data_IF_063786997612
#
_entry.id   IF_063786997612
#
_cell.length_a   1.000
_cell.length_b   1.000
_cell.length_c   1.000
_cell.angle_alpha   90.00
_cell.angle_beta   90.00
_cell.angle_gamma   90.00
#
_symmetry.space_group_name_H-M   'P 1'
#
loop_
_entity.id
_entity.type
_entity.pdbx_description
1 polymer ?
#
# COMPACT_ATOMS: atom_id res chain seq x y z
N UNK A 1 15.57 -49.28 14.97
CA UNK A 1 16.04 -47.63 14.47
C UNK A 1 15.16 -47.55 13.75
N UNK A 2 13.73 -47.14 13.39
CA UNK A 2 12.94 -46.67 12.49
C UNK A 2 13.41 -45.27 12.01
N UNK A 3 14.35 -44.90 10.59
CA UNK A 3 14.56 -43.62 10.51
C UNK A 3 13.75 -42.89 9.76
N UNK A 4 13.37 -41.72 10.83
CA UNK A 4 11.97 -40.87 10.02
C UNK A 4 12.77 -40.03 8.50
N UNK A 5 11.52 -40.51 7.56
CA UNK A 5 11.39 -39.72 6.42
C UNK A 5 12.08 -38.59 6.01
N UNK A 6 13.58 -37.72 5.54
CA UNK A 6 14.03 -36.68 5.90
C UNK A 6 12.93 -36.09 5.00
N UNK A 7 12.42 -34.60 5.75
CA UNK A 7 11.51 -33.70 5.39
C UNK A 7 12.06 -33.67 3.72
N UNK A 8 10.88 -33.39 2.90
CA UNK A 8 11.64 -33.32 1.27
C UNK A 8 12.24 -31.50 1.63
N UNK A 9 13.27 -31.47 0.96
CA UNK A 9 13.74 -30.38 0.21
C UNK A 9 13.37 -28.78 -0.22
N UNK A 10 12.76 -28.05 0.78
CA UNK A 10 12.44 -26.91 0.00
C UNK A 10 13.21 -26.60 -1.50
N UNK A 11 12.24 -26.11 -2.04
CA UNK A 11 12.74 -26.27 -3.84
C UNK A 11 13.11 -24.86 -3.63
N UNK A 12 15.13 -24.12 -3.54
CA UNK A 12 14.81 -23.11 -3.63
C UNK A 12 14.28 -22.05 -5.23
N UNK A 13 13.69 -21.04 -4.73
CA UNK A 13 13.09 -20.11 -5.71
C UNK A 13 14.23 -19.79 -6.75
N UNK A 14 13.50 -19.83 -8.15
CA UNK A 14 14.24 -19.55 -9.32
C UNK A 14 15.37 -18.50 -9.26
N UNK A 15 16.39 -18.47 -9.51
CA UNK A 15 17.83 -17.76 -9.53
C UNK A 15 17.32 -16.40 -9.74
N UNK A 16 16.89 -15.09 -9.34
CA UNK A 16 16.75 -13.74 -9.82
C UNK A 16 17.60 -13.20 -10.14
N UNK A 17 18.09 -12.88 -11.71
CA UNK A 17 18.82 -12.23 -12.09
C UNK A 17 19.28 -11.33 -11.48
N UNK A 18 20.80 -10.91 -11.40
CA UNK A 18 21.32 -10.31 -10.76
C UNK A 18 21.09 -9.87 -8.87
N UNK A 19 21.78 -9.02 -8.63
CA UNK A 19 22.03 -9.13 -7.08
C UNK A 19 20.87 -7.98 -6.36
N UNK A 20 20.17 -8.13 -4.83
CA UNK A 20 19.20 -8.31 -4.43
C UNK A 20 19.16 -6.38 -4.46
N UNK A 21 18.06 -5.61 -4.43
CA UNK A 21 17.95 -4.10 -4.06
C UNK A 21 18.43 -3.78 -2.73
N UNK A 22 19.45 -2.76 -2.94
CA UNK A 22 19.74 -2.25 -2.15
C UNK A 22 18.41 -1.54 -0.77
N UNK A 23 18.24 -1.78 0.27
CA UNK A 23 17.35 -1.32 1.05
C UNK A 23 17.51 -0.28 2.29
N UNK A 24 16.64 0.55 1.95
CA UNK A 24 16.86 1.76 3.34
C UNK A 24 16.10 0.90 4.49
N UNK A 25 16.93 0.68 5.67
CA UNK A 25 16.42 0.73 7.09
C UNK A 25 16.12 2.16 7.69
N UNK A 26 14.65 2.10 8.30
CA UNK A 26 14.65 2.77 9.43
C UNK A 26 15.32 3.09 10.22
N UNK A 27 16.09 4.50 11.08
CA UNK A 27 16.66 4.58 12.46
C UNK A 27 16.24 3.55 13.01
N UNK A 28 16.85 3.27 13.59
CA UNK A 28 17.01 2.94 15.22
C UNK A 28 16.52 3.42 16.43
N UNK A 29 15.68 3.45 17.14
CA UNK A 29 15.09 4.20 18.02
C UNK A 29 15.80 5.02 19.14
N UNK A 30 17.32 3.86 19.41
CA UNK A 30 17.83 4.09 20.74
C UNK A 30 19.45 4.00 19.81
N UNK A 31 20.35 4.81 19.15
CA UNK A 31 21.22 4.78 18.44
C UNK A 31 21.65 6.85 18.34
N UNK A 32 23.20 6.35 18.59
CA UNK A 32 24.01 7.47 18.56
C UNK A 32 23.36 8.65 16.68
N UNK A 33 23.75 9.37 17.20
CA UNK A 33 23.70 10.45 16.14
C UNK A 33 24.18 10.03 14.87
N UNK A 34 23.54 9.82 13.48
CA UNK A 34 24.17 9.20 12.16
C UNK A 34 25.04 10.21 11.60
N UNK A 35 26.19 9.86 10.95
CA UNK A 35 27.53 10.85 10.79
C UNK A 35 26.56 11.37 9.90
N UNK A 36 27.14 12.54 9.56
CA UNK A 36 26.65 13.60 8.71
C UNK A 36 25.09 14.20 8.80
N UNK A 37 24.53 14.48 10.03
CA UNK A 37 23.22 14.61 10.96
C UNK A 37 23.62 15.90 11.73
N UNK A 38 23.01 16.81 11.85
CA UNK A 38 23.35 18.07 12.22
C UNK A 38 22.79 17.57 13.92
N UNK A 39 23.01 18.09 15.00
CA UNK A 39 22.42 18.11 16.35
C UNK A 39 20.81 18.41 16.21
N UNK A 40 20.68 19.68 15.96
CA UNK A 40 19.16 20.28 15.76
C UNK A 40 18.38 19.04 15.24
N UNK A 41 19.29 19.06 13.95
CA UNK A 41 18.16 18.01 13.17
C UNK A 41 17.35 16.66 13.51
N UNK A 42 18.80 16.06 14.18
CA UNK A 42 18.72 14.88 15.12
C UNK A 42 17.78 15.01 16.00
N UNK A 43 17.64 15.94 16.77
CA UNK A 43 17.06 16.57 18.22
C UNK A 43 15.87 16.17 17.43
N UNK A 44 15.23 17.36 16.78
CA UNK A 44 13.80 17.68 16.18
C UNK A 44 13.23 16.19 15.83
N UNK A 45 14.16 15.27 14.79
CA UNK A 45 13.13 14.49 14.31
C UNK A 45 13.16 12.91 15.33
N UNK A 46 14.54 13.07 16.04
CA UNK A 46 14.32 12.15 17.34
C UNK A 46 12.90 12.41 18.30
N UNK A 47 12.67 13.88 18.68
CA UNK A 47 11.42 13.96 19.46
C UNK A 47 10.50 13.70 18.60
N UNK A 48 10.03 14.18 17.35
CA UNK A 48 9.14 14.14 16.81
C UNK A 48 8.83 12.47 16.38
N UNK A 49 9.44 12.01 16.22
CA UNK A 49 9.27 10.36 15.90
C UNK A 49 8.72 9.82 17.36
N UNK A 50 9.35 10.25 18.19
CA UNK A 50 8.42 10.34 20.10
C UNK A 50 6.77 10.70 20.03
N UNK A 51 6.88 11.86 19.60
CA UNK A 51 5.51 11.95 18.87
C UNK A 51 4.13 11.17 18.77
N UNK A 52 4.43 10.44 17.99
CA UNK A 52 4.01 8.83 17.48
C UNK A 52 3.75 7.84 17.79
N UNK A 53 3.24 6.79 18.45
CA UNK A 53 3.45 5.40 18.97
C UNK A 53 2.27 4.86 18.48
N UNK A 54 1.67 4.20 17.73
CA UNK A 54 0.95 3.19 17.51
C UNK A 54 1.18 2.24 17.80
N UNK A 55 0.11 1.23 18.17
CA UNK A 55 0.35 -0.17 18.80
C UNK A 55 1.05 -0.60 17.49
N UNK A 56 1.92 -1.92 17.44
CA UNK A 56 2.02 -2.88 16.25
C UNK A 56 1.16 -3.69 15.38
N UNK A 57 1.88 -3.58 14.50
CA UNK A 57 1.24 -4.08 13.35
C UNK A 57 0.63 -5.59 13.35
N UNK A 58 1.75 -6.54 14.18
CA UNK A 58 1.93 -8.01 14.39
C UNK A 58 1.31 -8.99 15.50
N UNK A 59 0.80 -7.64 16.33
CA UNK A 59 0.01 -8.42 17.36
C UNK A 59 -1.09 -8.94 17.27
N UNK A 60 -1.49 -8.68 15.84
CA UNK A 60 -2.94 -8.77 16.45
C UNK A 60 -3.25 -10.81 15.43
N UNK A 61 -4.15 -11.16 16.15
CA UNK A 61 -4.39 -12.83 15.48
C UNK A 61 -5.39 -12.38 14.38
N UNK A 62 -4.65 -13.26 13.53
CA UNK A 62 -5.57 -13.43 11.76
C UNK A 62 -5.89 -14.75 11.95
N UNK A 63 -7.28 -15.20 11.85
CA UNK A 63 -7.60 -16.07 11.71
C UNK A 63 -7.66 -16.62 9.73
N UNK A 64 -7.11 -17.31 9.47
CA UNK A 64 -6.69 -17.88 7.93
C UNK A 64 -8.24 -18.90 8.11
N UNK A 65 -8.42 -18.10 6.41
CA UNK A 65 -9.76 -19.14 5.88
C UNK A 65 -9.27 -20.13 4.62
N UNK A 66 -10.00 -21.60 4.60
CA UNK A 66 -9.24 -21.95 3.38
C UNK A 66 -10.46 -22.70 2.77
N UNK A 67 -10.81 -22.87 1.18
CA UNK A 67 -12.24 -23.42 0.95
C UNK A 67 -12.22 -24.74 1.31
N UNK A 68 -13.39 -25.07 1.78
CA UNK A 68 -14.33 -26.32 2.20
C UNK A 68 -13.79 -26.77 3.35
N UNK A 69 -12.94 -26.11 4.15
CA UNK A 69 -12.72 -26.38 5.47
C UNK A 69 -13.81 -25.64 6.62
N UNK A 70 -13.89 -27.11 7.73
CA UNK A 70 -14.67 -26.52 8.92
C UNK A 70 -13.95 -25.62 9.63
N UNK A 71 -14.56 -24.76 10.48
CA UNK A 71 -14.07 -23.39 10.89
C UNK A 71 -13.60 -24.27 12.77
N UNK A 72 -13.22 -25.44 12.70
CA UNK A 72 -12.71 -25.94 14.49
C UNK A 72 -11.54 -25.92 14.23
N UNK A 73 -10.82 -24.90 13.38
CA UNK A 73 -9.62 -24.46 14.09
C UNK A 73 -9.13 -23.68 13.10
N UNK A 74 -8.45 -22.29 13.74
CA UNK A 74 -7.94 -21.24 13.09
C UNK A 74 -6.54 -21.54 12.07
N UNK A 75 -6.23 -22.08 11.05
CA UNK A 75 -4.98 -22.37 10.60
C UNK A 75 -4.17 -21.28 10.72
N UNK A 76 -2.70 -21.93 11.35
CA UNK A 76 -1.51 -21.08 11.45
C UNK A 76 -1.38 -20.82 10.20
N UNK A 77 0.06 -19.76 10.02
CA UNK A 77 0.18 -19.21 8.57
C UNK A 77 1.10 -20.69 7.77
N UNK A 78 1.51 -20.97 8.64
CA UNK A 78 2.42 -22.28 8.16
C UNK A 78 1.47 -22.71 7.44
N UNK A 79 0.26 -23.35 8.26
CA UNK A 79 -1.01 -24.50 7.94
C UNK A 79 -1.71 -23.68 6.40
N UNK A 80 -1.71 -22.52 6.55
CA UNK A 80 -2.39 -22.12 5.18
C UNK A 80 -1.10 -22.26 4.54
N UNK A 81 -0.02 -21.83 4.62
CA UNK A 81 0.64 -21.88 3.03
C UNK A 81 0.83 -23.47 2.80
N UNK A 82 0.69 -24.56 3.27
CA UNK A 82 0.77 -25.45 2.83
C UNK A 82 -0.15 -25.93 2.26
N UNK A 83 -1.51 -25.55 2.69
CA UNK A 83 -2.65 -25.54 1.55
C UNK A 83 -2.88 -24.73 0.62
N UNK A 84 -1.85 -23.95 0.33
CA UNK A 84 -1.65 -23.13 -0.51
C UNK A 84 -0.57 -23.85 -1.70
N UNK A 85 -0.04 -24.64 -1.71
CA UNK A 85 1.49 -24.64 -2.00
C UNK A 85 1.05 -24.41 -3.56
N UNK A 86 2.33 -23.82 -4.21
CA UNK A 86 1.76 -23.64 -5.93
C UNK A 86 2.70 -25.08 -6.46
N UNK A 87 2.29 -25.77 -7.69
CA UNK A 87 3.25 -26.72 -8.00
C UNK A 87 5.43 -26.14 -7.68
N UNK A 88 5.75 -27.24 -7.46
CA UNK A 88 7.06 -27.13 -7.35
C UNK A 88 7.97 -26.50 -8.32
N UNK A 89 8.37 -25.64 -7.94
CA UNK A 89 9.56 -24.52 -8.33
C UNK A 89 9.18 -23.40 -9.14
N UNK A 90 7.76 -22.71 -9.00
CA UNK A 90 7.56 -21.27 -9.73
C UNK A 90 7.02 -21.04 -8.55
N UNK A 91 7.84 -19.42 -8.61
CA UNK A 91 7.77 -18.35 -7.35
C UNK A 91 6.39 -17.83 -7.82
N UNK A 92 5.10 -17.55 -6.98
CA UNK A 92 4.07 -16.99 -6.96
C UNK A 92 3.92 -15.71 -6.70
N UNK A 93 2.88 -14.98 -7.18
CA UNK A 93 2.06 -13.47 -7.04
C UNK A 93 1.18 -13.87 -5.75
N UNK A 94 1.71 -13.12 -4.35
CA UNK A 94 0.40 -13.00 -3.69
C UNK A 94 -0.08 -11.73 -3.65
N UNK A 95 -1.78 -11.55 -4.29
CA UNK A 95 -2.44 -10.47 -4.26
C UNK A 95 -3.83 -10.37 -2.75
N UNK A 96 -3.76 -9.06 -2.64
CA UNK A 96 -3.87 -9.00 -0.67
C UNK A 96 -5.45 -8.26 -1.42
N UNK A 97 -6.19 -8.40 -1.17
CA UNK A 97 -7.79 -7.22 -1.58
C UNK A 97 -8.21 -6.89 0.11
N UNK A 98 -7.30 -6.20 1.34
CA UNK A 98 -8.01 -5.52 2.07
C UNK A 98 -9.46 -4.83 2.31
N UNK A 99 -10.34 -5.23 3.09
CA UNK A 99 -11.89 -4.61 2.84
C UNK A 99 -12.35 -4.90 4.51
N UNK A 100 -13.83 -4.24 5.06
CA UNK A 100 -14.06 -4.15 6.19
C UNK A 100 -15.41 -4.48 6.64
N UNK A 101 -16.27 -5.43 7.33
CA UNK A 101 -16.94 -5.82 7.46
C UNK A 101 -18.08 -4.85 6.94
N UNK A 102 -18.47 -3.73 7.54
CA UNK A 102 -18.96 -2.32 7.20
C UNK A 102 -19.00 -1.56 6.06
N UNK A 103 -18.22 -1.89 5.40
CA UNK A 103 -17.76 -1.60 4.37
C UNK A 103 -18.48 -0.95 3.27
N UNK A 104 -19.51 -2.15 2.54
CA UNK A 104 -20.64 -2.49 2.22
C UNK A 104 -21.30 -4.01 2.30
N UNK A 105 -22.32 -3.48 1.92
CA UNK A 105 -23.47 -4.69 2.26
C UNK A 105 -22.82 -5.93 1.24
N UNK A 106 -23.15 -7.20 1.68
CA UNK A 106 -22.49 -8.02 1.01
C UNK A 106 -22.62 -8.33 -0.94
N UNK A 107 -23.55 -8.10 -0.95
CA UNK A 107 -24.31 -8.27 -2.36
C UNK A 107 -23.13 -7.12 -3.15
N UNK A 108 -22.89 -6.46 -2.83
CA UNK A 108 -21.91 -5.25 -3.33
C UNK A 108 -20.61 -5.66 -3.34
N UNK A 109 -19.88 -6.13 -2.22
CA UNK A 109 -19.23 -6.89 -1.74
C UNK A 109 -18.88 -8.07 -3.12
N UNK A 110 -19.25 -8.79 -3.25
CA UNK A 110 -19.15 -10.02 -4.30
C UNK A 110 -19.24 -9.09 -5.70
N UNK A 111 -20.02 -8.43 -6.02
CA UNK A 111 -19.59 -7.13 -7.18
C UNK A 111 -18.63 -6.79 -7.45
N UNK A 112 -18.02 -6.42 -6.56
CA UNK A 112 -16.70 -5.79 -6.14
C UNK A 112 -15.13 -6.89 -6.25
N UNK A 113 -15.78 -8.00 -5.54
CA UNK A 113 -14.75 -9.07 -5.89
C UNK A 113 -14.72 -10.16 -7.28
N UNK A 114 -16.05 -10.56 -7.92
CA UNK A 114 -15.95 -10.52 -8.70
C UNK A 114 -15.36 -9.93 -9.72
N UNK A 115 -15.12 -8.24 -10.05
CA UNK A 115 -14.16 -7.62 -10.91
C UNK A 115 -12.67 -7.59 -10.28
N UNK A 116 -12.37 -8.38 -9.43
CA UNK A 116 -11.18 -8.42 -8.83
C UNK A 116 -10.78 -9.55 -9.54
N UNK A 117 -11.56 -10.76 -9.79
CA UNK A 117 -11.46 -12.37 -10.36
C UNK A 117 -11.25 -12.17 -11.69
N UNK A 118 -11.91 -10.92 -12.24
CA UNK A 118 -11.59 -10.78 -13.69
C UNK A 118 -10.82 -10.52 -14.03
N UNK A 119 -9.92 -9.79 -13.46
CA UNK A 119 -8.47 -9.05 -13.40
C UNK A 119 -7.40 -10.19 -13.24
N UNK A 120 -8.25 -11.10 -12.26
CA UNK A 120 -7.02 -12.34 -11.72
C UNK A 120 -6.75 -13.67 -13.02
N UNK A 121 -8.05 -13.15 -12.85
CA UNK A 121 -8.11 -14.83 -14.41
C UNK A 121 -7.64 -14.29 -15.86
N UNK A 122 -7.81 -12.51 -15.86
CA UNK A 122 -6.58 -12.22 -17.11
C UNK A 122 -5.05 -12.26 -16.65
N UNK A 123 -4.40 -12.34 -15.42
CA UNK A 123 -3.41 -12.28 -15.67
C UNK A 123 -2.92 -14.40 -15.60
N UNK A 124 -3.91 -15.24 -15.15
CA UNK A 124 -3.95 -16.54 -15.04
C UNK A 124 -3.63 -16.48 -17.07
N UNK A 125 -4.22 -16.08 -17.70
CA UNK A 125 -4.22 -16.12 -19.03
C UNK A 125 -3.25 -15.74 -19.75
N UNK A 126 -2.46 -14.07 -19.29
CA UNK A 126 -1.60 -13.07 -19.72
C UNK A 126 -0.13 -14.26 -19.50
N UNK A 127 -0.12 -14.51 -18.24
CA UNK A 127 1.13 -15.36 -17.14
C UNK A 127 0.69 -16.75 -16.95
N UNK A 128 0.80 -17.59 -18.00
CA UNK A 128 0.08 -19.23 -17.42
C UNK A 128 1.48 -19.34 -16.29
N UNK A 129 2.52 -19.12 -16.30
CA UNK A 129 3.54 -20.00 -15.91
C UNK A 129 4.06 -18.98 -14.23
N UNK A 130 3.11 -17.75 -14.18
CA UNK A 130 2.87 -17.40 -12.81
C UNK A 130 2.21 -17.71 -11.74
N UNK A 131 2.14 -18.70 -11.36
CA UNK A 131 0.78 -19.02 -9.81
C UNK A 131 0.57 -17.41 -9.18
N UNK A 132 -0.87 -17.55 -9.07
CA UNK A 132 -1.10 -16.69 -8.22
C UNK A 132 -2.35 -16.66 -6.84
N UNK A 133 -1.61 -16.46 -5.65
CA UNK A 133 -2.68 -16.91 -4.40
C UNK A 133 -3.30 -15.51 -3.94
N UNK A 134 -4.52 -15.35 -4.01
CA UNK A 134 -5.27 -14.14 -3.95
C UNK A 134 -5.81 -14.37 -2.23
N UNK A 135 -5.49 -13.25 -1.58
CA UNK A 135 -6.02 -13.11 0.06
C UNK A 135 -6.88 -12.00 0.13
N UNK A 136 -8.28 -12.47 0.49
CA UNK A 136 -9.35 -11.35 1.04
C UNK A 136 -9.20 -11.23 2.55
N UNK A 137 -8.41 -9.56 2.79
CA UNK A 137 -9.04 -9.60 4.64
C UNK A 137 -10.09 -8.91 4.46
N UNK A 138 -10.72 -9.50 5.57
CA UNK A 138 -12.12 -8.42 6.12
C UNK A 138 -11.45 -8.31 7.71
N UNK A 139 -11.57 -6.91 7.63
CA UNK A 139 -11.23 -6.15 9.39
C UNK A 139 -12.93 -6.34 9.42
N UNK A 140 -12.70 -6.21 11.46
CA UNK A 140 -13.79 -6.24 11.95
C UNK A 140 -13.28 -5.21 13.48
N UNK A 141 -14.41 -4.97 14.03
CA UNK A 141 -14.48 -4.11 15.15
C UNK A 141 -15.36 -4.92 16.56
N UNK A 142 -16.17 -5.62 16.12
CA UNK A 142 -16.90 -6.29 17.34
C UNK A 142 -16.61 -7.77 17.45
N UNK A 143 -17.51 -8.51 18.13
CA UNK A 143 -17.79 -9.57 17.85
C UNK A 143 -18.68 -10.21 17.10
N UNK A 144 -19.80 -9.44 17.00
CA UNK A 144 -21.03 -9.83 15.85
C UNK A 144 -20.01 -9.35 14.32
N UNK A 145 -19.28 -8.78 14.37
CA UNK A 145 -18.47 -8.03 12.81
C UNK A 145 -17.72 -9.31 12.59
N UNK A 146 -16.65 -9.82 13.69
CA UNK A 146 -16.00 -11.19 13.50
C UNK A 146 -16.81 -12.02 12.91
N UNK A 147 -18.02 -12.82 13.45
CA UNK A 147 -18.47 -13.97 12.77
C UNK A 147 -19.03 -13.35 11.84
N UNK A 148 -19.40 -12.29 11.11
CA UNK A 148 -19.50 -11.68 9.60
C UNK A 148 -18.95 -11.90 9.12
N UNK A 149 -17.60 -11.45 9.23
CA UNK A 149 -16.31 -11.54 8.63
C UNK A 149 -16.25 -12.99 7.84
N UNK A 150 -16.58 -14.12 9.18
CA UNK A 150 -16.02 -15.01 8.90
C UNK A 150 -17.24 -16.01 7.50
N UNK A 151 -18.44 -15.41 8.02
CA UNK A 151 -19.88 -15.93 7.07
C UNK A 151 -19.50 -14.95 6.15
N UNK A 152 -19.16 -14.15 5.90
CA UNK A 152 -18.62 -13.37 4.42
C UNK A 152 -17.55 -13.93 3.63
N UNK A 153 -16.59 -14.27 4.01
CA UNK A 153 -15.18 -14.66 3.92
C UNK A 153 -15.49 -15.92 3.11
N UNK A 154 -16.12 -16.93 3.36
CA UNK A 154 -16.88 -18.06 3.08
C UNK A 154 -17.62 -17.92 1.93
N UNK A 155 -18.61 -17.20 1.70
CA UNK A 155 -19.12 -16.69 0.35
C UNK A 155 -17.86 -16.59 -0.60
N UNK A 156 -17.15 -15.50 -0.20
CA UNK A 156 -16.60 -15.08 -1.43
C UNK A 156 -15.25 -15.87 -1.47
N UNK A 157 -14.83 -16.85 -1.02
CA UNK A 157 -13.94 -17.88 -1.46
C UNK A 157 -14.31 -19.03 -2.29
N UNK A 158 -15.60 -19.28 -1.71
CA UNK A 158 -16.76 -20.54 -2.74
C UNK A 158 -17.52 -19.50 -3.90
N UNK A 159 -17.24 -18.55 -4.03
CA UNK A 159 -17.62 -18.23 -5.26
C UNK A 159 -16.12 -17.79 -6.13
N UNK A 160 -14.77 -17.95 -5.59
CA UNK A 160 -13.85 -17.74 -6.26
C UNK A 160 -13.12 -19.01 -6.70
N UNK A 161 -13.96 -20.04 -5.84
CA UNK A 161 -13.30 -21.81 -6.42
C UNK A 161 -14.19 -21.88 -7.27
N UNK A 162 -15.40 -21.69 -7.90
CA UNK A 162 -16.52 -21.84 -8.58
C UNK A 162 -16.00 -21.03 -9.83
N UNK A 163 -15.79 -19.74 -10.04
CA UNK A 163 -15.26 -19.09 -10.71
C UNK A 163 -13.91 -19.25 -11.74
N UNK A 164 -13.09 -19.97 -10.64
CA UNK A 164 -11.56 -19.55 -10.90
C UNK A 164 -11.19 -20.90 -10.30
N UNK A 165 -11.39 -21.85 -10.72
CA UNK A 165 -10.85 -23.36 -9.67
C UNK A 165 -9.04 -23.56 -9.96
N UNK A 166 -8.32 -23.00 -10.73
CA UNK A 166 -7.25 -22.88 -10.66
C UNK A 166 -6.48 -22.07 -9.20
N UNK A 167 -7.32 -20.83 -9.14
CA UNK A 167 -6.90 -19.90 -8.11
C UNK A 167 -6.81 -20.50 -7.08
N UNK A 168 -5.82 -19.78 -6.45
CA UNK A 168 -5.49 -20.50 -4.89
C UNK A 168 -5.94 -19.21 -4.46
N UNK A 169 -7.15 -19.15 -3.22
CA UNK A 169 -7.77 -18.01 -2.28
C UNK A 169 -7.29 -18.79 -0.87
N UNK A 170 -7.54 -17.66 -0.21
CA UNK A 170 -7.46 -17.51 1.27
C UNK A 170 -8.10 -16.15 1.88
N UNK A 171 -8.92 -16.20 3.02
CA UNK A 171 -9.82 -15.54 3.42
C UNK A 171 -8.74 -14.95 5.12
N UNK A 172 -8.68 -13.89 5.30
CA UNK A 172 -8.00 -13.18 6.63
C UNK A 172 -9.09 -12.35 7.11
N UNK A 173 -9.58 -13.09 8.65
CA UNK A 173 -10.29 -12.29 9.51
C UNK A 173 -9.57 -11.99 10.91
N UNK A 174 -9.68 -10.60 10.82
CA UNK A 174 -8.61 -9.92 12.10
C UNK A 174 -9.43 -8.70 12.39
N UNK A 175 -9.19 -8.64 13.63
CA UNK A 175 -9.59 -7.31 14.35
C UNK A 175 -8.84 -6.09 13.60
N UNK A 176 -9.58 -4.92 13.08
CA UNK A 176 -9.63 -3.37 12.67
C UNK A 176 -9.24 -2.63 13.31
N UNK A 177 -9.16 -1.42 12.87
CA UNK A 177 -8.88 -1.11 11.44
C UNK A 177 -7.36 -1.16 11.41
N UNK A 178 -7.26 -1.16 10.39
CA UNK A 178 -5.44 -0.83 9.84
C UNK A 178 -5.05 -1.94 8.69
N UNK A 179 -4.96 -1.36 7.57
CA UNK A 179 -4.63 -2.14 6.81
C UNK A 179 -3.12 -3.06 6.49
N UNK A 180 -2.31 -2.00 6.79
CA UNK A 180 -1.39 -3.35 7.42
C UNK A 180 -1.09 -4.35 8.14
N UNK A 181 -2.05 -4.31 8.60
CA UNK A 181 -2.52 -5.69 9.65
C UNK A 181 -2.63 -6.83 8.42
N UNK A 182 -3.85 -6.98 7.95
CA UNK A 182 -4.07 -7.19 6.84
C UNK A 182 -2.76 -8.03 5.75
N UNK A 183 -2.31 -7.05 5.19
CA UNK A 183 -0.99 -6.77 4.43
C UNK A 183 0.09 -8.18 5.60
N UNK A 184 0.43 -8.00 6.53
CA UNK A 184 1.21 -8.79 7.25
C UNK A 184 0.83 -10.21 7.38
N UNK A 185 -0.42 -10.40 7.69
CA UNK A 185 -0.99 -11.62 7.80
C UNK A 185 -1.29 -12.04 6.17
N UNK A 186 -1.19 -11.70 4.96
CA UNK A 186 -0.71 -12.36 3.94
C UNK A 186 0.63 -12.17 3.68
N UNK A 187 1.74 -11.43 4.14
CA UNK A 187 3.20 -11.42 3.41
C UNK A 187 3.30 -12.88 4.69
N UNK A 188 2.98 -12.93 5.43
CA UNK A 188 3.67 -14.25 6.32
C UNK A 188 3.60 -15.32 5.72
N UNK A 189 2.13 -15.68 5.04
CA UNK A 189 1.77 -16.88 4.38
C UNK A 189 2.53 -16.41 2.81
N UNK A 190 2.66 -15.45 1.96
CA UNK A 190 3.43 -15.24 0.81
C UNK A 190 4.91 -16.00 1.27
N UNK A 191 5.53 -15.31 2.09
CA UNK A 191 6.95 -15.59 2.29
C UNK A 191 7.27 -17.24 2.83
N UNK A 192 6.39 -17.80 3.11
CA UNK A 192 6.37 -19.62 3.28
C UNK A 192 6.30 -19.87 2.02
N UNK A 193 5.77 -19.22 1.10
CA UNK A 193 4.94 -19.55 -0.08
C UNK A 193 6.54 -19.46 -1.21
N UNK A 194 7.22 -18.69 -0.64
CA UNK A 194 8.40 -18.21 -1.69
C UNK A 194 7.53 -17.29 -2.85
N UNK A 195 6.93 -16.75 -2.65
CA UNK A 195 6.88 -15.86 -3.63
C UNK A 195 7.48 -14.80 -4.05
N UNK A 196 7.49 -14.45 -5.45
CA UNK A 196 8.67 -13.13 -5.88
C UNK A 196 8.19 -12.09 -5.20
N UNK A 197 6.51 -11.69 -5.37
CA UNK A 197 6.11 -10.63 -4.84
C UNK A 197 4.56 -10.92 -4.47
N UNK A 198 4.41 -9.71 -3.61
CA UNK A 198 3.49 -8.98 -2.54
C UNK A 198 2.62 -7.81 -2.90
N UNK A 199 1.14 -7.92 -3.57
CA UNK A 199 0.51 -6.77 -4.29
C UNK A 199 -0.72 -6.73 -3.81
N UNK A 200 -1.52 -5.62 -3.70
CA UNK A 200 -2.48 -5.45 -3.43
C UNK A 200 -3.47 -4.27 -3.84
N UNK A 201 -4.73 -4.35 -3.99
CA UNK A 201 -5.20 -2.77 -4.20
C UNK A 201 -6.47 -3.02 -3.56
N UNK A 202 -6.56 -1.21 -3.36
CA UNK A 202 -7.96 -1.44 -2.17
C UNK A 202 -9.07 -1.54 -2.99
N UNK A 203 -10.66 -1.64 -1.66
CA UNK A 203 -11.43 -1.84 -2.37
C UNK A 203 -12.31 -0.60 -3.30
N UNK A 204 -12.12 0.50 -2.78
CA UNK A 204 -12.42 1.79 -3.01
C UNK A 204 -12.25 2.33 -4.65
N UNK A 205 -11.56 1.36 -5.07
CA UNK A 205 -10.85 1.71 -6.09
C UNK A 205 -11.43 1.01 -7.70
N UNK A 206 -11.44 1.46 -8.65
CA UNK A 206 -12.02 0.45 -10.23
C UNK A 206 -10.54 0.24 -10.86
N UNK A 207 -10.13 -0.37 -10.97
CA UNK A 207 -9.12 -1.15 -12.00
C UNK A 207 -9.64 -1.17 -13.75
N UNK A 208 -9.31 -0.67 -14.60
CA UNK A 208 -9.18 -0.62 -16.00
C UNK A 208 -8.95 -2.46 -16.39
N UNK A 209 -9.47 -2.86 -17.30
CA UNK A 209 -9.65 -3.65 -17.95
C UNK A 209 -8.12 -4.45 -18.24
N UNK A 210 -7.73 -5.30 -17.80
CA UNK A 210 -6.09 -5.94 -17.49
C UNK A 210 -5.07 -5.05 -17.01
N UNK A 211 -5.43 -4.43 -15.81
CA UNK A 211 -4.47 -3.38 -15.66
C UNK A 211 -3.63 -4.57 -15.06
N UNK A 212 -4.12 -5.41 -13.99
CA UNK A 212 -3.49 -6.21 -12.94
C UNK A 212 -1.96 -7.01 -13.69
N UNK A 213 -2.82 -7.45 -15.08
CA UNK A 213 -1.80 -8.02 -15.99
C UNK A 213 -1.02 -7.47 -16.37
N UNK A 214 -0.59 -5.89 -16.33
CA UNK A 214 0.01 -5.02 -17.09
C UNK A 214 0.46 -4.79 -15.91
N UNK A 215 0.48 -4.54 -14.46
CA UNK A 215 1.20 -4.87 -13.76
C UNK A 215 2.37 -5.57 -13.03
N UNK A 216 1.73 -7.28 -13.42
CA UNK A 216 2.45 -8.24 -13.65
C UNK A 216 4.17 -8.49 -14.59
N UNK A 217 2.79 -7.49 -16.17
CA UNK A 217 3.99 -8.09 -17.18
C UNK A 217 5.12 -6.71 -16.37
N UNK A 218 4.99 -6.07 -16.03
CA UNK A 218 6.26 -5.12 -15.66
C UNK A 218 6.97 -5.09 -14.56
N UNK A 219 6.29 -6.04 -13.47
CA UNK A 219 7.29 -6.79 -12.85
C UNK A 219 8.00 -7.74 -12.47
N UNK A 220 7.35 -8.67 -13.62
CA UNK A 220 7.85 -9.82 -13.99
C UNK A 220 9.16 -9.52 -15.52
N UNK A 221 9.07 -8.04 -15.86
CA UNK A 221 10.11 -7.80 -17.11
C UNK A 221 11.57 -6.84 -15.89
N UNK A 222 10.88 -6.36 -14.87
CA UNK A 222 11.97 -5.83 -13.73
C UNK A 222 12.84 -6.69 -13.02
N UNK A 223 12.37 -8.30 -13.28
CA UNK A 223 13.19 -9.34 -12.63
C UNK A 223 12.51 -9.87 -11.21
N UNK A 224 11.58 -9.06 -10.95
CA UNK A 224 10.73 -8.97 -9.60
C UNK A 224 11.21 -8.23 -8.67
N UNK A 225 11.83 -7.35 -8.91
CA UNK A 225 12.83 -6.48 -7.94
C UNK A 225 11.83 -4.96 -7.49
N UNK A 226 11.60 -4.21 -6.62
CA UNK A 226 11.30 -3.10 -6.47
C UNK A 226 9.62 -3.61 -6.74
N UNK A 227 8.88 -1.94 -7.00
CA UNK A 227 8.01 -2.13 -6.51
C UNK A 227 7.70 -1.49 -8.25
N UNK A 228 6.31 -1.96 -8.59
CA UNK A 228 5.31 -1.25 -9.53
C UNK A 228 3.93 -1.36 -9.08
N UNK A 229 3.34 0.29 -9.76
CA UNK A 229 1.96 0.63 -9.55
C UNK A 229 1.24 1.32 -10.19
N UNK A 230 0.02 1.08 -10.09
CA UNK A 230 -0.91 1.91 -11.27
C UNK A 230 -0.74 3.54 -11.48
N UNK A 231 -1.06 3.90 -12.44
CA UNK A 231 -1.00 5.08 -12.51
C UNK A 231 -2.83 5.69 -12.30
N UNK A 232 -2.69 6.81 -11.43
CA UNK A 232 -4.02 6.75 -10.75
C UNK A 232 -4.91 7.95 -11.63
N UNK A 233 -6.17 7.73 -11.82
CA UNK A 233 -7.19 9.04 -12.38
C UNK A 233 -7.77 8.63 -11.52
N UNK A 234 -7.72 10.09 -11.58
CA UNK A 234 -8.66 11.13 -10.29
C UNK A 234 -10.21 11.69 -10.93
N UNK A 235 -11.02 10.93 -9.84
CA UNK A 235 -12.87 11.97 -10.45
C UNK A 235 -12.86 12.49 -8.77
N UNK A 236 -13.90 13.42 -9.48
CA UNK A 236 -14.42 14.18 -8.32
C UNK A 236 -15.86 13.81 -8.23
N UNK A 237 -16.22 14.11 -7.15
CA UNK A 237 -17.33 13.98 -6.47
C UNK A 237 -18.18 15.32 -6.51
N UNK A 238 -19.80 15.12 -6.85
CA UNK A 238 -20.29 16.84 -6.84
C UNK A 238 -19.94 17.75 -5.35
N UNK A 239 -18.78 17.59 -4.31
CA UNK A 239 -18.63 18.34 -3.36
C UNK A 239 -17.74 19.34 -4.24
N UNK A 240 -18.20 20.38 -4.02
CA UNK A 240 -17.19 21.62 -4.52
C UNK A 240 -15.74 21.48 -3.40
N UNK A 241 -15.40 20.73 -2.13
CA UNK A 241 -13.81 20.52 -1.92
C UNK A 241 -13.35 19.39 -2.51
N UNK A 242 -14.09 18.50 -3.67
CA UNK A 242 -13.56 17.56 -4.08
C UNK A 242 -12.88 18.58 -5.40
N UNK A 243 -13.58 19.11 -6.15
CA UNK A 243 -13.37 20.10 -7.28
C UNK A 243 -12.41 21.18 -6.91
N UNK A 244 -12.10 22.15 -5.53
CA UNK A 244 -11.26 22.39 -5.22
C UNK A 244 -9.70 21.21 -5.16
N UNK A 245 -10.10 20.79 -4.32
CA UNK A 245 -8.81 19.73 -3.74
C UNK A 245 -7.81 18.86 -5.62
N UNK A 246 -9.25 18.31 -6.33
CA UNK A 246 -8.64 17.79 -7.76
C UNK A 246 -7.81 19.32 -8.85
N UNK A 247 -8.25 20.10 -8.37
CA UNK A 247 -7.42 21.61 -9.19
C UNK A 247 -6.25 22.23 -8.85
N UNK A 248 -6.19 21.64 -7.26
CA UNK A 248 -5.14 21.69 -6.54
C UNK A 248 -3.85 20.86 -6.79
N UNK A 249 -4.74 19.62 -6.94
CA UNK A 249 -3.60 18.79 -7.50
C UNK A 249 -3.17 18.67 -8.76
N UNK A 250 -4.12 19.18 -9.58
CA UNK A 250 -3.44 19.47 -10.81
C UNK A 250 -2.80 20.05 -11.06
N UNK A 251 -2.33 21.35 -10.00
CA UNK A 251 -0.93 22.46 -9.91
C UNK A 251 0.11 21.77 -9.36
N UNK A 252 -0.33 21.13 -8.16
CA UNK A 252 0.61 21.00 -7.31
C UNK A 252 1.19 19.70 -7.58
N UNK A 253 0.60 18.34 -8.02
CA UNK A 253 0.72 17.25 -8.22
C UNK A 253 1.49 16.07 -6.99
N UNK A 254 1.17 16.65 -5.75
CA UNK A 254 2.19 16.22 -4.78
C UNK A 254 2.57 14.55 -4.58
N UNK A 255 3.50 13.89 -4.35
CA UNK A 255 3.53 12.51 -4.80
C UNK A 255 3.39 11.84 -5.57
N UNK A 256 3.11 12.25 -6.37
CA UNK A 256 2.12 11.27 -7.28
C UNK A 256 3.29 10.45 -8.53
N UNK A 257 4.62 10.63 -8.52
CA UNK A 257 5.52 10.12 -8.87
C UNK A 257 6.38 8.53 -9.03
N UNK A 258 5.19 8.04 -7.57
CA UNK A 258 5.94 6.48 -7.49
C UNK A 258 4.52 5.61 -7.49
N UNK A 259 4.42 4.52 -7.27
CA UNK A 259 3.57 3.28 -6.81
C UNK A 259 2.88 4.03 -5.51
N UNK A 260 1.93 3.60 -5.81
CA UNK A 260 0.79 3.96 -4.16
C UNK A 260 -0.27 2.61 -4.00
N UNK A 261 -0.26 2.59 -2.47
CA UNK A 261 -1.33 1.79 -1.90
C UNK A 261 -2.56 1.45 -2.85
N UNK A 262 -3.47 2.41 -3.86
CA UNK A 262 -4.31 1.76 -4.41
C UNK A 262 -4.23 0.72 -5.23
N UNK A 263 -3.49 0.63 -5.80
CA UNK A 263 -2.92 -0.85 -6.43
C UNK A 263 -1.25 -0.73 -6.93
N UNK A 264 -0.77 -1.78 -6.45
CA UNK A 264 1.02 -1.49 -6.02
C UNK A 264 1.38 -3.23 -6.20
N UNK A 265 2.35 -3.30 -6.92
CA UNK A 265 2.85 -4.60 -6.83
C UNK A 265 4.48 -4.50 -5.90
N UNK A 266 4.85 -5.17 -5.20
CA UNK A 266 5.84 -5.22 -4.26
C UNK A 266 6.74 -6.63 -4.35
N UNK A 267 8.28 -6.44 -4.54
CA UNK A 267 8.73 -7.63 -4.63
C UNK A 267 9.02 -7.92 -2.81
N UNK A 268 8.96 -9.28 -2.83
CA UNK A 268 8.32 -9.67 -1.36
C UNK A 268 9.86 -9.24 -0.44
N UNK A 269 11.07 -9.31 -0.95
CA UNK A 269 12.36 -9.05 -0.51
C UNK A 269 12.12 -7.39 0.42
N UNK A 270 11.10 -6.49 -0.48
CA UNK A 270 11.11 -5.14 0.23
C UNK A 270 10.13 -5.05 1.20
N UNK A 271 9.28 -6.10 1.36
CA UNK A 271 8.03 -6.34 2.33
C UNK A 271 8.63 -7.58 3.35
N UNK A 272 9.68 -7.81 3.45
CA UNK A 272 10.40 -9.17 3.98
C UNK A 272 10.22 -8.60 5.70
N UNK A 273 9.62 -9.53 6.23
CA UNK A 273 9.32 -9.42 8.09
C UNK A 273 8.09 -8.08 8.18
N UNK A 274 7.41 -7.86 7.18
CA UNK A 274 6.22 -7.32 6.28
C UNK A 274 6.50 -5.52 7.13
N UNK A 275 5.20 -5.18 7.23
CA UNK A 275 4.98 -3.66 7.68
C UNK A 275 4.69 -3.39 9.07
N UNK A 276 5.47 -2.29 9.35
CA UNK A 276 5.65 -2.09 10.86
C UNK A 276 4.38 -0.78 11.02
N UNK A 277 3.25 -0.99 11.44
CA UNK A 277 2.41 -0.68 11.94
C UNK A 277 2.20 0.66 12.99
N UNK A 278 3.63 1.23 12.58
CA UNK A 278 3.87 2.87 12.84
C UNK A 278 3.63 3.63 11.70
N UNK A 279 4.10 3.13 10.16
CA UNK A 279 4.03 3.50 8.86
C UNK A 279 2.17 3.35 8.72
N UNK A 280 1.42 3.90 8.92
CA UNK A 280 0.11 3.81 8.61
C UNK A 280 0.02 4.11 6.64
N UNK A 281 0.64 4.41 6.24
CA UNK A 281 0.65 4.39 4.30
C UNK A 281 2.26 3.19 4.35
N UNK A 282 1.25 2.14 4.06
CA UNK A 282 1.76 1.09 2.85
C UNK A 282 2.58 1.39 1.84
N UNK A 283 2.69 2.46 1.16
CA UNK A 283 3.09 3.30 -0.01
C UNK A 283 4.19 4.33 0.25
N UNK A 284 3.76 4.95 1.27
CA UNK A 284 5.11 5.71 1.88
C UNK A 284 6.26 4.69 2.33
N UNK A 285 5.89 3.88 3.33
CA UNK A 285 7.08 2.87 3.86
C UNK A 285 7.75 1.97 2.61
N UNK A 286 7.10 2.04 1.28
CA UNK A 286 7.76 0.92 0.28
C UNK A 286 8.25 1.76 -0.02
N UNK A 287 8.61 3.20 -0.60
CA UNK A 287 8.56 4.31 -1.22
C UNK A 287 9.92 4.64 -0.61
N UNK A 288 10.07 4.71 0.56
CA UNK A 288 11.48 5.36 1.44
C UNK A 288 12.57 3.73 1.76
N UNK A 289 11.79 2.78 1.60
CA UNK A 289 12.61 1.42 1.48
C UNK A 289 13.55 1.49 0.14
N UNK A 290 13.05 1.70 -0.98
CA UNK A 290 12.99 1.93 -2.32
C UNK A 290 13.85 3.06 -2.83
N UNK A 291 13.64 4.53 -2.26
CA UNK A 291 14.04 5.42 -2.93
C UNK A 291 15.65 5.73 -2.27
N UNK A 292 16.57 5.38 -3.97
CA UNK A 292 17.99 5.43 -3.61
C UNK A 292 18.55 7.09 -4.04
N UNK A 293 18.58 7.73 -3.51
CA UNK A 293 19.00 9.48 -3.71
C UNK A 293 20.35 9.70 -4.28
N UNK A 294 21.34 8.27 -3.97
CA UNK A 294 22.61 7.82 -5.05
C UNK A 294 22.69 7.66 -6.58
N UNK A 295 21.25 6.92 -6.94
CA UNK A 295 21.65 6.16 -8.68
C UNK A 295 20.94 7.61 -9.16
N UNK A 296 21.49 7.83 -10.44
CA UNK A 296 21.29 9.20 -11.33
C UNK A 296 18.91 9.54 -11.30
N UNK A 297 18.77 8.00 -11.48
CA UNK A 297 17.23 7.68 -11.46
C UNK A 297 17.15 7.72 -9.67
N UNK A 298 16.55 8.48 -8.82
CA UNK A 298 16.18 7.73 -7.30
C UNK A 298 15.43 7.09 -7.37
N UNK A 299 14.11 7.05 -8.76
CA UNK A 299 12.66 6.32 -8.25
C UNK A 299 12.73 5.16 -8.98
N UNK A 300 14.28 4.49 -9.66
CA UNK A 300 14.33 3.47 -10.52
C UNK A 300 13.78 2.05 -10.26
N UNK A 301 13.13 1.88 -8.47
CA UNK A 301 13.04 0.92 -8.34
C UNK A 301 11.50 1.15 -7.92
N UNK A 302 10.97 2.28 -8.25
CA UNK A 302 9.33 2.64 -8.06
C UNK A 302 8.97 3.05 -9.15
N UNK A 303 8.28 2.29 -10.05
CA UNK A 303 7.79 2.40 -10.94
C UNK A 303 6.37 2.70 -11.13
N UNK A 304 5.88 3.25 -11.88
CA UNK A 304 4.42 3.51 -12.40
C UNK A 304 4.21 3.16 -13.72
N UNK A 305 3.08 2.30 -13.96
CA UNK A 305 3.15 1.72 -15.11
C UNK A 305 2.02 2.78 -16.13
N UNK A 306 1.99 3.47 -17.14
CA UNK A 306 1.53 4.17 -18.04
C UNK A 306 -0.22 3.37 -18.00
N UNK A 307 -0.25 2.39 -18.60
CA UNK A 307 -1.26 1.80 -19.11
C UNK A 307 -1.80 0.99 -17.81
N UNK A 308 -1.38 0.63 -16.71
CA UNK A 308 -2.15 0.05 -15.75
C UNK A 308 -2.92 1.08 -15.12
N UNK A 309 -4.09 0.92 -15.42
CA UNK A 309 -4.97 2.57 -15.33
C UNK A 309 -5.56 1.90 -13.47
N UNK A 310 -5.43 2.30 -12.75
CA UNK A 310 -6.46 2.84 -11.35
C UNK A 310 -7.17 4.16 -11.29
N UNK A 311 -8.72 4.01 -11.11
CA UNK A 311 -9.66 5.03 -10.97
C UNK A 311 -10.12 5.44 -9.83
N UNK A 312 -10.26 6.47 -9.01
CA UNK A 312 -10.68 6.21 -7.82
C UNK A 312 -11.12 7.93 -7.63
N UNK A 313 -12.06 7.99 -6.53
CA UNK A 313 -12.78 9.40 -6.20
C UNK A 313 -11.91 10.25 -5.35
N UNK A 314 -11.73 11.45 -5.64
CA UNK A 314 -10.76 12.33 -5.05
C UNK A 314 -11.39 12.77 -3.89
N UNK A 315 -11.01 13.00 -2.54
CA UNK A 315 -11.92 13.58 -1.64
C UNK A 315 -13.74 13.24 -1.20
N UNK A 316 -13.46 13.81 0.18
CA UNK A 316 -15.35 13.83 0.47
C UNK A 316 -15.97 15.33 0.81
N UNK A 317 -17.04 14.62 1.61
CA UNK A 317 -17.03 15.96 2.82
C UNK A 317 -16.40 16.76 3.20
N UNK A 318 -16.29 18.11 3.92
CA UNK A 318 -15.03 18.65 4.44
C UNK A 318 -14.77 18.58 5.30
N UNK A 319 -15.59 17.78 6.90
CA UNK A 319 -15.20 17.52 7.51
C UNK A 319 -14.35 15.99 7.74
N UNK A 320 -14.51 15.28 6.71
CA UNK A 320 -13.46 13.93 6.03
C UNK A 320 -12.55 14.00 5.67
N UNK A 321 -12.69 15.31 4.79
CA UNK A 321 -11.43 15.90 3.67
C UNK A 321 -10.57 16.25 4.76
N UNK A 322 -10.76 17.35 6.04
CA UNK A 322 -9.46 17.65 7.09
C UNK A 322 -8.81 16.31 7.83
N UNK A 323 -9.94 15.54 7.90
CA UNK A 323 -8.93 14.65 8.54
C UNK A 323 -8.05 13.18 7.75
N UNK A 324 -9.23 13.28 6.12
CA UNK A 324 -7.71 12.24 5.44
C UNK A 324 -6.45 13.24 5.33
N UNK A 325 -6.63 14.79 4.75
CA UNK A 325 -5.30 15.59 4.73
C UNK A 325 -4.32 15.48 5.91
N UNK A 326 -4.73 14.93 7.44
CA UNK A 326 -4.05 15.49 8.63
C UNK A 326 -3.61 13.91 8.86
N UNK A 327 -4.46 12.70 8.51
CA UNK A 327 -3.49 11.38 7.98
C UNK A 327 -2.66 11.49 7.22
N UNK A 328 -2.41 11.72 5.90
CA UNK A 328 -1.99 11.85 5.09
C UNK A 328 -0.52 12.66 4.98
N UNK A 329 -0.47 14.09 5.91
CA UNK A 329 0.85 15.01 6.46
C UNK A 329 1.38 14.08 8.03
N UNK A 330 1.00 13.54 8.50
CA UNK A 330 1.41 12.78 9.45
C UNK A 330 2.08 11.53 9.01
N UNK A 331 1.56 10.52 7.83
CA UNK A 331 2.18 9.83 7.44
C UNK A 331 3.90 10.36 6.94
N UNK A 332 3.93 11.51 5.77
CA UNK A 332 4.97 12.30 5.48
C UNK A 332 5.89 12.23 6.76
N UNK A 333 5.21 12.68 7.66
CA UNK A 333 5.79 13.33 9.13
C UNK A 333 6.82 12.11 9.65
N UNK A 334 6.12 11.03 10.06
CA UNK A 334 6.55 9.84 10.35
C UNK A 334 7.77 9.36 9.87
N UNK A 335 7.74 9.20 8.27
CA UNK A 335 8.73 8.94 7.10
C UNK A 335 9.91 9.78 7.35
N UNK A 336 9.40 11.54 7.08
CA UNK A 336 10.32 12.09 7.86
C UNK A 336 11.30 11.95 8.93
N UNK A 337 10.76 11.57 9.93
CA UNK A 337 11.43 11.55 11.28
C UNK A 337 12.08 10.37 11.25
N UNK A 338 11.59 9.40 10.42
CA UNK A 338 12.13 7.86 10.56
C UNK A 338 13.35 7.36 10.20
N UNK A 339 13.58 7.91 8.82
CA UNK A 339 14.62 7.25 7.16
C UNK A 339 16.05 7.98 7.38
N UNK A 340 16.60 7.67 6.74
CA UNK A 340 18.31 8.23 6.59
C UNK A 340 18.15 9.10 5.75
N UNK A 341 19.15 10.17 6.28
CA UNK A 341 18.81 11.84 6.21
C UNK A 341 18.76 12.14 4.50
N UNK A 342 19.75 11.11 3.78
CA UNK A 342 19.54 11.61 2.59
C UNK A 342 18.56 11.43 1.67
N UNK A 343 17.89 10.01 2.24
CA UNK A 343 16.59 9.70 1.52
C UNK A 343 15.71 10.32 2.12
N UNK A 344 15.49 11.33 3.06
CA UNK A 344 14.11 12.29 3.50
C UNK A 344 14.25 13.41 2.65
N UNK A 345 16.10 13.86 2.92
CA UNK A 345 16.00 15.31 1.91
C UNK A 345 15.77 15.07 0.53
N UNK A 346 15.77 14.19 -0.48
CA UNK A 346 15.32 13.88 -1.54
C UNK A 346 13.87 13.80 -1.65
N UNK A 347 13.16 13.02 -0.83
CA UNK A 347 11.81 12.94 -0.53
C UNK A 347 10.98 14.33 -0.04
N UNK A 348 11.76 14.72 0.90
CA UNK A 348 10.63 16.35 0.90
C UNK A 348 10.98 17.53 0.00
N UNK A 349 12.73 17.38 -0.98
CA UNK A 349 12.72 18.36 -1.34
C UNK A 349 12.20 18.07 -3.41
N UNK A 350 12.08 16.86 -3.65
CA UNK A 350 11.83 16.26 -5.08
C UNK A 350 10.75 15.86 -5.19
N UNK A 351 10.14 15.43 -4.06
CA UNK A 351 8.94 14.19 -4.04
C UNK A 351 7.64 14.77 -3.39
N UNK A 352 7.73 15.72 -2.26
CA UNK A 352 6.72 15.81 -1.53
C UNK A 352 6.53 17.59 -1.72
N UNK A 353 7.55 18.19 -1.66
CA UNK A 353 7.69 20.16 -1.89
C UNK A 353 8.82 20.31 -3.28
N UNK A 354 8.87 19.46 -4.25
CA UNK A 354 9.42 20.36 -5.55
C UNK A 354 7.95 21.45 -5.96
N UNK A 355 8.64 22.57 -6.18
CA UNK A 355 7.89 23.34 -6.78
C UNK A 355 8.03 24.73 -5.60
N UNK A 356 8.47 24.57 -4.14
CA UNK A 356 7.98 25.49 -3.14
C UNK A 356 9.32 26.49 -3.08
N UNK A 357 9.59 27.09 -3.88
CA UNK A 357 9.63 28.18 -4.16
C UNK A 357 10.29 29.09 -2.76
N UNK A 358 11.39 29.69 -2.41
CA UNK A 358 12.19 29.42 -2.82
C UNK A 358 13.11 28.57 -2.23
N UNK A 359 12.59 27.59 -1.21
CA UNK A 359 13.19 26.73 -0.53
C UNK A 359 13.91 25.27 -1.32
N UNK A 360 12.81 24.86 -2.10
CA UNK A 360 13.39 23.98 -3.29
C UNK A 360 13.16 24.86 -5.28
N UNK A 361 13.40 24.02 -5.75
CA UNK A 361 13.66 24.67 -7.15
C UNK A 361 12.29 25.40 -7.96
N UNK A 362 12.45 26.11 -8.64
CA UNK A 362 11.12 27.01 -9.32
C UNK A 362 10.63 25.92 -10.04
N UNK A 363 9.07 25.51 -10.46
CA UNK A 363 8.93 24.79 -11.72
C UNK A 363 8.40 26.15 -12.83
N UNK A 364 9.31 25.92 -13.58
CA UNK A 364 8.97 26.78 -14.75
C UNK A 364 8.31 25.99 -15.90
N UNK A 365 7.86 24.89 -16.11
CA UNK A 365 7.75 23.52 -17.42
C UNK A 365 6.24 24.02 -17.88
N UNK A 366 5.04 24.68 -17.38
CA UNK A 366 4.34 25.65 -17.84
C UNK A 366 4.31 27.51 -17.42
N UNK A 367 5.78 27.92 -17.11
CA UNK A 367 5.36 29.16 -17.31
C UNK A 367 5.59 30.18 -15.81
N UNK A 368 6.15 31.13 -15.63
CA UNK A 368 6.35 31.61 -14.37
C UNK A 368 4.92 31.85 -13.54
N UNK A 369 3.62 31.97 -14.38
CA UNK A 369 2.54 32.02 -13.81
C UNK A 369 2.36 30.20 -12.87
N UNK A 370 2.45 29.55 -13.73
CA UNK A 370 2.15 28.25 -13.09
C UNK A 370 3.17 28.05 -11.45
N UNK A 371 4.50 28.18 -12.24
CA UNK A 371 5.35 28.16 -10.69
C UNK A 371 5.19 28.65 -9.55
N UNK A 372 4.41 29.88 -9.54
CA UNK A 372 4.00 30.70 -8.45
C UNK A 372 2.96 30.33 -7.70
N UNK A 373 1.66 29.80 -8.60
CA UNK A 373 0.58 29.43 -8.06
C UNK A 373 1.31 27.51 -7.46
N UNK A 374 1.95 27.05 -7.87
CA UNK A 374 2.45 25.97 -7.50
C UNK A 374 3.61 26.19 -5.92
N UNK A 375 4.54 26.94 -6.05
CA UNK A 375 5.13 27.43 -4.69
C UNK A 375 3.66 27.82 -3.73
N UNK A 376 2.98 28.71 -4.07
CA UNK A 376 1.42 29.18 -3.10
C UNK A 376 0.78 28.11 -2.47
N UNK A 377 0.63 27.06 -3.11
CA UNK A 377 -0.16 25.73 -2.98
C UNK A 377 0.95 24.84 -1.47
N UNK A 378 2.30 25.08 -2.11
CA UNK A 378 3.15 24.30 -1.58
C UNK A 378 3.89 24.77 -0.17
N UNK A 379 3.18 25.86 -0.25
CA UNK A 379 3.38 26.57 1.32
C UNK A 379 2.47 26.54 2.00
N UNK A 380 1.41 26.92 1.62
CA UNK A 380 0.17 26.17 2.13
C UNK A 380 0.08 24.94 2.97
N UNK A 381 0.62 23.80 1.80
CA UNK A 381 0.44 22.81 2.60
C UNK A 381 1.78 22.31 3.37
N UNK A 382 3.15 22.68 3.09
CA UNK A 382 4.47 23.48 4.13
C UNK A 382 3.68 23.52 5.62
N UNK A 383 3.02 24.68 5.28
CA UNK A 383 1.88 25.58 6.93
C UNK A 383 1.38 24.10 7.75
N UNK A 384 0.20 23.64 7.02
CA UNK A 384 -0.25 22.42 7.47
C UNK A 384 1.01 21.13 7.96
N UNK A 385 1.85 20.81 6.92
CA UNK A 385 2.60 19.71 7.64
C UNK A 385 3.40 20.61 8.79
N UNK A 386 3.97 21.38 8.95
CA UNK A 386 4.47 22.24 10.07
C UNK A 386 3.69 22.31 11.12
N UNK A 387 2.31 23.02 11.28
CA UNK A 387 1.37 22.59 12.19
C UNK A 387 1.39 20.95 13.22
N UNK A 388 0.94 20.35 12.11
CA UNK A 388 1.20 18.71 12.73
C UNK A 388 2.43 18.27 13.14
N UNK A 389 3.98 18.80 12.85
CA UNK A 389 4.85 18.51 13.11
C UNK A 389 5.27 19.08 14.24
N UNK A 390 4.98 20.44 14.48
CA UNK A 390 4.72 21.11 16.08
C UNK A 390 4.15 20.09 17.21
N UNK A 391 2.97 19.78 16.58
CA UNK A 391 1.85 18.46 17.54
C UNK A 391 3.26 17.42 17.79
N UNK A 392 3.39 16.73 17.26
CA UNK A 392 4.24 15.57 17.62
C UNK A 392 5.16 15.92 18.24
N UNK A 393 5.77 17.05 17.90
CA UNK A 393 7.23 17.60 18.58
C UNK A 393 6.75 17.70 20.10
N UNK A 394 5.66 18.57 20.17
CA UNK A 394 5.39 18.98 22.02
C UNK A 394 4.83 17.68 22.25
N UNK A 395 4.47 16.39 21.73
CA UNK A 395 3.47 15.19 22.39
C UNK A 395 4.80 14.57 22.34
N UNK A 396 6.19 14.87 21.97
CA UNK A 396 7.24 13.82 21.74
C UNK A 396 8.04 14.85 23.11
N UNK A 397 7.80 15.46 23.54
CA UNK A 397 8.83 16.41 24.39
C UNK A 397 8.04 16.01 25.97
N UNK A 398 6.56 16.20 26.01
CA UNK A 398 5.66 15.88 27.08
C UNK A 398 5.78 14.31 27.37
N UNK A 399 6.04 13.56 26.78
CA UNK A 399 5.83 12.26 26.77
C UNK A 399 4.32 11.40 26.47
N UNK A 400 3.76 12.50 25.88
CA UNK A 400 2.41 11.93 25.56
C UNK A 400 2.36 11.39 23.93
N UNK A 401 2.40 10.42 23.68
CA UNK A 401 2.53 10.26 21.86
C UNK A 401 1.07 9.94 21.63
N UNK A 402 0.85 10.44 20.69
CA UNK A 402 -0.45 9.96 19.59
C UNK A 402 -0.75 8.58 19.33
N UNK A 403 -1.03 7.75 19.93
CA UNK A 403 -1.48 6.16 19.79
C UNK A 403 -2.33 5.88 18.80
N UNK A 404 -2.94 6.41 17.78
CA UNK A 404 -4.07 6.63 16.81
C UNK A 404 -4.15 7.35 16.18
N UNK A 405 -4.73 6.91 14.90
CA UNK A 405 -5.80 8.05 13.83
C UNK A 405 -7.07 7.83 13.57
N UNK A 406 -7.68 8.82 14.17
CA UNK A 406 -9.22 8.41 13.39
C UNK A 406 -9.17 8.65 11.45
N UNK A 407 -9.84 7.41 11.55
CA UNK A 407 -10.05 7.14 10.34
C UNK A 407 -11.08 7.66 9.91
N UNK A 408 -11.55 8.46 8.82
CA UNK A 408 -12.43 9.19 8.46
C UNK A 408 -13.60 7.81 7.54
N UNK A 409 -14.62 7.77 7.88
CA UNK A 409 -15.82 6.92 7.13
C UNK A 409 -15.78 7.47 5.73
N UNK A 410 -15.77 6.59 5.07
CA UNK A 410 -15.96 6.92 3.53
C UNK A 410 -17.64 6.45 3.59
N UNK A 411 -18.28 7.90 3.36
CA UNK A 411 -19.78 7.85 3.68
C UNK A 411 -20.29 7.99 2.41
N UNK A 412 -19.71 7.91 1.08
CA UNK A 412 -20.25 7.38 -0.02
C UNK A 412 -19.19 6.79 -1.05
N UNK A 413 -19.24 5.48 -1.04
CA UNK A 413 -18.21 4.73 -2.01
C UNK A 413 -18.96 4.26 -3.10
N UNK A 414 -19.13 4.84 -4.25
CA UNK A 414 -19.32 4.64 -5.56
C UNK A 414 -18.06 4.12 -6.37
N UNK A 415 -18.45 3.16 -7.30
CA UNK A 415 -17.16 2.45 -7.81
C UNK A 415 -17.53 3.00 -9.14
N UNK A 416 -16.76 3.64 -9.98
CA UNK A 416 -17.04 4.10 -11.17
C UNK A 416 -17.26 2.61 -12.38
N UNK A 417 -17.85 2.94 -13.48
CA UNK A 417 -17.95 2.37 -14.43
C UNK A 417 -16.84 2.66 -15.15
N UNK A 418 -15.69 2.19 -15.63
CA UNK A 418 -15.01 1.99 -16.59
C UNK A 418 -16.08 2.69 -17.84
N UNK A 419 -16.43 3.69 -18.36
CA UNK A 419 -16.66 4.14 -19.85
C UNK A 419 -15.66 3.68 -20.51
N UNK A 420 -16.29 2.63 -21.93
CA UNK A 420 -15.51 2.36 -22.96
C UNK A 420 -15.99 3.13 -24.16
N UNK A 421 -14.82 4.32 -23.74
CA UNK A 421 -14.88 5.79 -24.34
C UNK A 421 -13.36 6.56 -24.49
N UNK A 422 -12.19 5.50 -24.97
CA UNK A 422 -11.03 6.45 -25.48
C UNK A 422 -11.99 7.32 -27.21
N UNK A 423 -12.63 8.44 -26.37
CA UNK A 423 -12.75 8.72 -28.38
C UNK A 423 -13.47 10.45 -28.24
N UNK A 424 -13.07 11.43 -28.08
CA UNK A 424 -13.01 12.58 -28.13
C UNK A 424 -12.11 13.64 -27.71
N UNK A 425 -10.92 13.63 -28.78
CA UNK A 425 -10.98 15.24 -29.61
C UNK A 425 -11.91 15.92 -29.60
N UNK A 426 -11.53 17.18 -29.72
CA UNK A 426 -12.16 18.90 -30.09
C UNK A 426 -11.96 19.19 -28.93
N UNK A 427 -11.50 20.35 -28.45
CA UNK A 427 -10.82 21.22 -29.07
C UNK A 427 -10.07 21.86 -28.24
#
# INVERSE_FOLDING_TARGET
>A
MTSEPAAPAVPRPPARPGPPVPLNLPLARRRRRPAGEGLLTHHLRGTMARGFRPPESWAVPVRYLLPGLRADGTPRAEEAAEALRTPAGQPGIALVVPTYVSRVPLARQREWFDALLDQAAAVARDHPRVPLVLFVGMQWSSAEEEEESLRRLRVLLDDARTRLPGLRVCGLSLPGPGKPRTLNGAIAVAELLGCAGVGWADDDVTLEEGCLSRLVRDFLAAGCRGAVGATKIAHTHEYATSRLLSRAKAIAAPATNYPHGCCILVATDVVAGGLPGRYVSDDGYVCFRLLDPVLPDPLTHLRLVPDARCHYYVAGPAGETRRRIRRLLLNHLVDVADWPLPVVRHYFGHVLFGGMWPLTGFDSSRGARHGLKKALIKWLYFAWFAGIGSELYVRGLSGRPLRGIEWAPYSDIRRLTPSSSSTRQES
#
